data_IF_462861769791
#
_entry.id   IF_462861769791
#
_cell.length_a   1.000
_cell.length_b   1.000
_cell.length_c   1.000
_cell.angle_alpha   90.00
_cell.angle_beta   90.00
_cell.angle_gamma   90.00
#
_symmetry.space_group_name_H-M   'P 1'
#
loop_
_entity.id
_entity.type
_entity.pdbx_description
1 polymer ?
#
# COMPACT_ATOMS: atom_id res chain seq x y z
N UNK A 1 -53.36 -1.48 -22.18
CA UNK A 1 -51.97 0.05 -22.44
C UNK A 1 -51.42 -0.35 -20.71
N UNK A 2 -52.29 -0.71 -19.57
CA UNK A 2 -51.29 -0.57 -18.33
C UNK A 2 -50.25 -2.11 -18.54
N UNK A 3 -50.35 -3.22 -19.39
CA UNK A 3 -49.62 -4.25 -18.78
C UNK A 3 -47.58 -3.89 -19.68
N UNK A 4 -48.27 -3.19 -20.48
CA UNK A 4 -47.00 -2.71 -21.73
C UNK A 4 -46.10 -1.65 -20.71
N UNK A 5 -46.76 -0.71 -20.59
CA UNK A 5 -46.34 -0.31 -19.56
C UNK A 5 -45.51 -0.47 -17.75
N UNK A 6 -46.23 -1.45 -17.22
CA UNK A 6 -45.48 -2.28 -16.20
C UNK A 6 -44.25 -3.28 -16.76
N UNK A 7 -43.92 -4.00 -17.74
CA UNK A 7 -43.29 -4.55 -18.60
C UNK A 7 -41.89 -3.38 -18.40
N UNK A 8 -42.00 -2.89 -19.40
CA UNK A 8 -41.47 -1.64 -19.58
C UNK A 8 -40.25 -0.57 -18.00
N UNK A 9 -41.39 -1.05 -17.31
CA UNK A 9 -40.80 -0.23 -16.05
C UNK A 9 -39.80 -1.30 -14.92
N UNK A 10 -40.66 -2.65 -15.28
CA UNK A 10 -39.55 -4.07 -14.65
C UNK A 10 -38.23 -3.77 -15.79
N UNK A 11 -38.11 -3.80 -16.92
CA UNK A 11 -36.62 -3.74 -17.57
C UNK A 11 -35.76 -2.68 -17.27
N UNK A 12 -36.57 -1.33 -16.84
CA UNK A 12 -35.47 -0.46 -16.37
C UNK A 12 -35.05 -0.83 -15.26
N UNK A 13 -35.72 -1.73 -14.23
CA UNK A 13 -34.93 -2.23 -12.70
C UNK A 13 -34.27 -3.46 -13.24
N UNK A 14 -34.48 -3.78 -14.19
CA UNK A 14 -33.28 -5.08 -14.14
C UNK A 14 -31.73 -4.16 -15.42
N UNK A 15 -32.26 -3.43 -15.84
CA UNK A 15 -30.77 -2.97 -16.70
C UNK A 15 -29.75 -2.21 -15.63
N UNK A 16 -29.87 -1.76 -14.20
CA UNK A 16 -29.16 -0.98 -13.56
C UNK A 16 -27.83 -1.87 -12.53
N UNK A 17 -27.92 -3.35 -12.95
CA UNK A 17 -27.04 -3.76 -11.93
C UNK A 17 -26.04 -5.26 -12.50
N UNK A 18 -25.43 -4.13 -14.15
CA UNK A 18 -23.91 -4.11 -14.59
C UNK A 18 -22.98 -3.17 -13.91
N UNK A 19 -22.58 -3.82 -12.88
CA UNK A 19 -21.29 -2.62 -12.30
C UNK A 19 -19.71 -3.89 -12.93
N UNK A 20 -19.68 -2.95 -13.76
CA UNK A 20 -18.23 -3.29 -14.49
C UNK A 20 -17.31 -2.37 -13.79
N UNK A 21 -15.84 -3.07 -13.52
CA UNK A 21 -14.99 -2.36 -12.52
C UNK A 21 -14.29 -1.40 -13.24
N UNK A 22 -14.41 -0.63 -13.63
CA UNK A 22 -14.08 0.63 -14.31
C UNK A 22 -13.09 1.49 -13.37
N UNK A 23 -11.69 0.86 -13.80
CA UNK A 23 -10.45 1.17 -13.09
C UNK A 23 -9.47 1.99 -14.19
N UNK A 24 -9.46 3.05 -13.31
CA UNK A 24 -8.68 4.82 -13.61
C UNK A 24 -7.20 4.57 -14.57
N UNK A 25 -6.41 4.28 -15.57
CA UNK A 25 -5.48 4.12 -16.11
C UNK A 25 -4.55 4.32 -14.72
N UNK A 26 -3.33 3.47 -14.58
CA UNK A 26 -2.27 3.87 -13.93
C UNK A 26 -0.93 4.58 -14.96
N UNK A 27 -0.84 5.52 -15.21
CA UNK A 27 0.41 6.56 -14.89
C UNK A 27 1.58 5.84 -14.04
N UNK A 28 2.62 5.34 -14.67
CA UNK A 28 3.75 4.93 -14.26
C UNK A 28 4.28 5.57 -13.13
N UNK A 29 4.48 6.95 -13.20
CA UNK A 29 4.98 8.34 -12.20
C UNK A 29 4.08 7.89 -11.13
N UNK A 30 2.71 7.93 -11.25
CA UNK A 30 2.10 8.04 -10.04
C UNK A 30 1.39 6.74 -9.40
N UNK A 31 2.24 5.87 -9.85
CA UNK A 31 1.22 4.70 -9.29
C UNK A 31 1.88 4.29 -7.84
N UNK A 32 3.09 4.30 -7.93
CA UNK A 32 3.46 4.21 -6.38
C UNK A 32 2.38 5.37 -4.71
N UNK A 33 2.72 6.50 -5.39
CA UNK A 33 2.02 7.47 -4.76
C UNK A 33 0.78 7.20 -4.40
N UNK A 34 -0.40 7.00 -5.38
CA UNK A 34 -1.61 6.49 -5.69
C UNK A 34 -2.02 5.56 -4.67
N UNK A 35 -1.42 4.45 -5.18
CA UNK A 35 -1.42 3.17 -4.36
C UNK A 35 -0.90 3.29 -2.34
N UNK A 36 -0.19 4.14 -2.00
CA UNK A 36 0.28 4.25 -0.70
C UNK A 36 -0.46 4.85 -0.06
N UNK A 37 -1.41 6.16 -0.82
CA UNK A 37 -2.60 7.13 -0.31
C UNK A 37 -4.04 6.20 -0.12
N UNK A 38 -4.08 5.03 -1.17
CA UNK A 38 -5.15 4.62 -1.21
C UNK A 38 -5.59 3.18 0.10
N UNK A 39 -3.97 2.55 -0.12
CA UNK A 39 -3.89 1.36 1.27
C UNK A 39 -3.47 1.36 2.28
N UNK A 40 -4.10 0.46 3.18
CA UNK A 40 -3.75 0.89 4.11
C UNK A 40 -2.72 0.23 4.72
N UNK A 41 -2.11 -1.17 4.03
CA UNK A 41 -1.28 -1.88 3.93
C UNK A 41 -0.23 -2.05 2.79
N UNK A 42 0.98 -1.89 2.55
CA UNK A 42 1.58 -2.32 1.15
C UNK A 42 2.82 -2.43 1.79
N UNK A 43 3.04 -4.14 0.99
CA UNK A 43 4.16 -4.88 1.13
C UNK A 43 4.66 -5.81 0.02
N UNK A 44 5.80 -5.91 -0.14
CA UNK A 44 6.61 -6.85 -1.01
C UNK A 44 6.77 -8.02 -0.19
N UNK A 45 5.86 -9.22 -0.68
CA UNK A 45 5.54 -10.44 -0.50
C UNK A 45 5.81 -11.81 -1.36
N UNK A 46 5.65 -13.15 -1.06
CA UNK A 46 5.45 -14.80 -1.48
C UNK A 46 4.26 -14.69 -1.51
N UNK A 47 3.61 -14.87 -2.48
CA UNK A 47 2.32 -15.94 -2.02
C UNK A 47 2.24 -17.36 -1.80
N UNK A 48 2.55 -18.04 -0.27
CA UNK A 48 2.58 -19.16 -0.49
C UNK A 48 1.16 -19.82 -0.38
N UNK A 49 0.21 -19.76 -0.17
CA UNK A 49 -0.86 -20.42 -0.19
C UNK A 49 -1.73 -20.39 -0.95
N UNK A 50 -2.77 -21.20 -1.64
CA UNK A 50 -4.32 -20.53 -2.60
C UNK A 50 -5.07 -21.51 -2.62
N UNK A 51 -6.72 -21.39 -1.90
CA UNK A 51 -7.70 -21.93 -1.32
C UNK A 51 -8.72 -21.92 -2.61
N UNK A 52 -9.16 -22.36 -3.65
CA UNK A 52 -9.82 -22.12 -4.82
C UNK A 52 -11.14 -21.86 -4.23
N UNK A 53 -11.36 -22.81 -3.15
CA UNK A 53 -12.78 -23.24 -2.75
C UNK A 53 -13.25 -22.56 -1.89
N UNK A 54 -12.41 -22.00 -0.94
CA UNK A 54 -12.62 -20.92 0.25
C UNK A 54 -12.43 -19.56 -0.31
N UNK A 55 -11.85 -19.39 -1.13
CA UNK A 55 -11.35 -17.91 -1.89
C UNK A 55 -10.29 -17.17 -1.51
N UNK A 56 -9.38 -17.83 -0.27
CA UNK A 56 -8.76 -17.23 0.54
C UNK A 56 -7.24 -17.80 -0.16
N UNK A 57 -6.01 -16.99 0.19
CA UNK A 57 -5.17 -16.97 -0.34
C UNK A 57 -3.67 -16.39 1.06
N UNK A 58 -2.84 -17.00 1.22
CA UNK A 58 -1.96 -16.47 2.39
C UNK A 58 -0.93 -15.82 1.25
N UNK A 59 -0.10 -14.64 1.95
CA UNK A 59 1.46 -14.24 1.90
C UNK A 59 2.29 -14.08 2.80
N UNK A 60 3.52 -14.52 2.71
CA UNK A 60 4.45 -14.25 3.27
C UNK A 60 5.04 -12.72 3.24
N UNK A 61 4.72 -12.06 4.03
CA UNK A 61 5.71 -10.78 4.00
C UNK A 61 7.05 -10.75 4.02
N UNK A 62 8.28 -10.39 3.05
CA UNK A 62 9.27 -9.79 3.07
C UNK A 62 9.58 -8.87 3.20
N UNK A 63 9.05 -8.00 2.89
CA UNK A 63 9.40 -6.74 3.12
C UNK A 63 7.91 -5.42 2.79
N UNK A 64 8.14 -5.05 4.44
CA UNK A 64 6.89 -4.53 4.86
C UNK A 64 7.28 -2.99 4.73
N UNK A 65 6.24 -1.78 3.61
CA UNK A 65 6.28 -0.32 3.31
C UNK A 65 5.88 0.29 4.19
N UNK A 66 4.70 -0.09 4.08
CA UNK A 66 3.30 0.63 5.01
C UNK A 66 2.21 -0.21 5.92
N UNK A 67 2.11 0.57 6.88
CA UNK A 67 1.00 -0.29 7.79
C UNK A 67 1.80 -0.87 8.61
N UNK A 68 1.33 -1.51 10.40
CA UNK A 68 1.55 -1.77 10.98
C UNK A 68 1.23 -3.36 11.09
N UNK A 69 1.67 -4.12 10.70
CA UNK A 69 1.65 -5.96 10.72
C UNK A 69 2.55 -6.69 11.75
N UNK A 70 1.94 -7.15 12.63
CA UNK A 70 3.05 -8.16 13.61
C UNK A 70 3.49 -9.45 12.50
N UNK A 71 2.66 -10.06 12.37
CA UNK A 71 3.18 -11.56 11.62
C UNK A 71 3.41 -11.60 10.32
N UNK A 72 4.02 -12.47 10.00
CA UNK A 72 5.15 -12.31 8.96
C UNK A 72 4.31 -13.51 7.45
N UNK A 73 2.81 -13.61 8.16
CA UNK A 73 1.83 -14.12 7.30
C UNK A 73 1.20 -13.33 7.21
N UNK A 74 0.29 -12.58 6.29
CA UNK A 74 -0.80 -12.00 6.05
C UNK A 74 -1.76 -12.76 5.10
N UNK A 75 -3.12 -13.31 5.63
CA UNK A 75 -4.11 -13.90 5.13
C UNK A 75 -5.28 -13.20 4.23
N UNK A 76 -5.19 -13.30 2.98
CA UNK A 76 -6.14 -12.76 2.00
C UNK A 76 -7.22 -13.75 2.02
N UNK A 77 -8.61 -12.50 1.55
CA UNK A 77 -10.12 -12.95 1.11
C UNK A 77 -10.85 -12.34 -0.16
N UNK A 78 -11.04 -13.19 -0.86
CA UNK A 78 -11.65 -12.62 -2.09
C UNK A 78 -13.11 -12.55 -1.40
N UNK A 79 -13.84 -11.45 -1.64
CA UNK A 79 -15.03 -11.27 -1.44
C UNK A 79 -15.54 -11.87 -3.03
N UNK A 80 -17.49 -11.88 -3.17
CA UNK A 80 -18.02 -12.49 -4.17
C UNK A 80 -18.14 -11.18 -5.03
N UNK A 81 -17.62 -10.07 -5.43
CA UNK A 81 -17.37 -9.02 -6.18
C UNK A 81 -16.83 -9.17 -7.15
N UNK A 82 -17.07 -8.52 -8.38
CA UNK A 82 -16.31 -8.75 -9.74
C UNK A 82 -15.14 -7.80 -9.42
N UNK A 83 -14.64 -7.18 -8.61
CA UNK A 83 -13.96 -6.12 -8.41
C UNK A 83 -12.47 -6.32 -7.91
N UNK A 84 -12.46 -7.63 -7.47
CA UNK A 84 -11.47 -8.08 -6.62
C UNK A 84 -10.50 -9.16 -7.71
N UNK A 85 -8.99 -9.34 -7.07
CA UNK A 85 -8.03 -10.48 -7.44
C UNK A 85 -8.27 -10.99 -7.09
N UNK A 86 -8.16 -12.41 -7.39
CA UNK A 86 -7.88 -13.93 -6.71
C UNK A 86 -6.69 -14.22 -7.08
N UNK A 87 -5.76 -14.50 -6.62
CA UNK A 87 -3.98 -14.98 -7.08
C UNK A 87 -4.69 -16.20 -7.35
N UNK A 88 -4.26 -16.64 -8.72
CA UNK A 88 -3.85 -18.32 -8.90
C UNK A 88 -2.71 -18.81 -9.23
N UNK A 89 -1.72 -18.07 -9.49
CA UNK A 89 -0.12 -18.62 -9.16
C UNK A 89 0.61 -18.38 -7.86
N UNK A 90 1.47 -19.07 -7.42
CA UNK A 90 2.23 -18.86 -6.33
C UNK A 90 3.40 -17.92 -7.32
N UNK A 91 3.86 -16.67 -6.38
CA UNK A 91 5.02 -15.92 -6.95
C UNK A 91 5.14 -14.81 -5.95
N UNK A 92 6.21 -13.24 -6.62
CA UNK A 92 6.25 -12.52 -5.56
C UNK A 92 5.45 -11.33 -6.29
N UNK A 93 5.18 -10.44 -5.35
CA UNK A 93 4.25 -9.69 -5.53
C UNK A 93 4.43 -8.34 -5.00
N UNK A 94 3.82 -6.96 -5.33
CA UNK A 94 4.30 -6.17 -4.75
C UNK A 94 2.43 -5.82 -4.45
N UNK A 95 2.28 -5.65 -3.01
CA UNK A 95 0.38 -6.06 -2.84
C UNK A 95 -0.20 -4.51 -2.39
N UNK A 96 -1.10 -3.68 -2.28
CA UNK A 96 -1.51 -2.82 -1.76
C UNK A 96 -3.03 -2.92 -1.36
N UNK A 97 -3.13 -2.82 -0.57
CA UNK A 97 -4.23 -3.62 0.26
C UNK A 97 -5.18 -3.13 1.26
N UNK A 98 -6.46 -3.04 1.43
CA UNK A 98 -6.86 -2.92 2.35
C UNK A 98 -7.21 -3.98 3.64
N UNK A 99 -6.92 -3.28 4.88
CA UNK A 99 -7.09 -4.21 6.04
C UNK A 99 -8.43 -4.07 6.36
N UNK A 100 -9.22 -5.45 6.34
CA UNK A 100 -10.44 -5.75 6.80
C UNK A 100 -10.08 -5.43 8.82
N UNK A 101 -11.41 -5.66 9.48
CA UNK A 101 -11.59 -5.33 10.35
C UNK A 101 -10.75 -6.92 11.49
N UNK A 102 -11.13 -7.79 10.64
CA UNK A 102 -10.55 -9.04 10.99
C UNK A 102 -8.92 -8.92 10.48
N UNK A 103 -8.48 -7.92 10.57
CA UNK A 103 -7.17 -8.46 9.71
C UNK A 103 -6.49 -8.91 8.05
N UNK A 104 -7.58 -9.08 7.40
CA UNK A 104 -7.46 -10.03 6.66
C UNK A 104 -7.32 -8.64 5.43
N UNK A 105 -6.87 -9.22 3.98
CA UNK A 105 -6.79 -8.44 3.06
C UNK A 105 -7.67 -8.77 2.00
N UNK A 106 -7.72 -7.87 1.29
CA UNK A 106 -8.68 -7.93 -0.02
C UNK A 106 -7.78 -7.27 -1.28
N UNK A 107 -7.67 -7.71 -2.39
CA UNK A 107 -6.73 -7.20 -3.41
C UNK A 107 -7.83 -6.75 -4.81
N UNK A 108 -7.18 -5.53 -4.64
CA UNK A 108 -8.28 -4.77 -5.78
C UNK A 108 -7.98 -4.92 -7.07
N UNK A 109 -8.34 -4.79 -8.19
CA UNK A 109 -8.63 -4.76 -9.25
C UNK A 109 -7.74 -3.32 -9.72
N UNK A 110 -8.37 -2.41 -9.09
CA UNK A 110 -7.85 -1.15 -9.14
C UNK A 110 -6.67 -0.43 -8.12
N UNK A 111 -6.54 -1.60 -7.40
CA UNK A 111 -4.75 -1.47 -7.15
C UNK A 111 -3.96 -1.53 -7.73
N UNK A 112 -2.86 -0.72 -7.64
CA UNK A 112 -1.19 -1.17 -8.65
C UNK A 112 -0.65 -2.55 -7.93
N UNK A 113 -1.24 -3.27 -7.13
CA UNK A 113 -0.59 -4.63 -6.87
C UNK A 113 -0.36 -5.36 -8.33
N UNK A 114 0.77 -5.94 -7.97
CA UNK A 114 1.03 -6.65 -9.04
C UNK A 114 2.29 -7.86 -9.05
N UNK A 115 2.79 -8.68 -9.89
CA UNK A 115 3.69 -9.81 -9.90
C UNK A 115 4.79 -9.39 -10.79
N UNK A 116 5.56 -10.04 -10.94
CA UNK A 116 6.63 -9.91 -12.41
C UNK A 116 5.87 -10.34 -13.83
N UNK A 117 4.76 -10.88 -13.47
CA UNK A 117 4.61 -11.57 -14.63
C UNK A 117 2.93 -11.29 -14.99
N UNK A 118 2.34 -10.60 -14.34
CA UNK A 118 0.99 -9.99 -14.07
C UNK A 118 1.34 -8.31 -14.12
N UNK A 119 0.79 -7.49 -15.16
CA UNK A 119 0.72 -6.15 -14.49
C UNK A 119 0.20 -5.60 -13.74
N UNK A 120 -0.20 -4.22 -12.98
CA UNK A 120 -0.92 -3.91 -12.38
C UNK A 120 -2.22 -3.50 -12.94
N UNK A 121 -3.20 -3.89 -12.30
CA UNK A 121 -4.91 -3.79 -12.64
C UNK A 121 -5.25 -4.93 -13.51
N UNK A 122 -4.42 -6.27 -13.12
CA UNK A 122 -4.82 -7.32 -13.89
C UNK A 122 -5.72 -7.35 -15.26
N UNK A 123 -5.44 -6.81 -16.47
CA UNK A 123 -6.27 -7.22 -17.71
C UNK A 123 -5.30 -8.20 -18.82
N UNK A 124 -6.24 -9.17 -18.92
CA UNK A 124 -5.05 -10.50 -19.34
C UNK A 124 -5.56 -9.31 -21.10
N UNK A 125 -4.08 -9.54 -21.28
CA UNK A 125 -3.63 -9.66 -23.46
C UNK A 125 -5.16 -9.74 -24.02
N UNK A 126 -5.98 -8.70 -24.62
CA UNK A 126 -6.53 -9.33 -25.46
C UNK A 126 -5.87 -9.75 -26.78
N UNK A 127 -6.57 -10.95 -26.97
CA UNK A 127 -5.76 -11.56 -27.78
C UNK A 127 -5.85 -11.17 -29.15
N UNK A 128 -5.41 -10.84 -30.06
CA UNK A 128 -5.43 -10.29 -31.36
C UNK A 128 -6.72 -11.18 -31.74
N UNK A 129 -7.94 -11.22 -31.86
CA UNK A 129 -9.11 -11.66 -32.15
C UNK A 129 -9.19 -11.47 -34.24
N UNK A 130 -8.58 -11.96 -34.56
CA UNK A 130 -8.90 -12.32 -35.90
C UNK A 130 -10.15 -13.24 -36.36
N UNK A 131 -10.58 -12.80 -37.27
CA UNK A 131 -11.92 -13.29 -37.39
C UNK A 131 -12.37 -14.58 -37.04
N UNK A 132 -13.00 -15.56 -36.61
CA UNK A 132 -13.10 -17.08 -36.06
C UNK A 132 -13.23 -18.03 -37.28
N UNK A 133 -13.07 -17.59 -38.30
CA UNK A 133 -12.60 -18.14 -39.60
C UNK A 133 -11.70 -17.95 -40.35
N UNK A 134 -10.85 -17.44 -39.93
CA UNK A 134 -9.37 -17.23 -40.46
C UNK A 134 -8.42 -17.91 -39.86
N UNK A 135 -7.63 -19.01 -40.85
CA UNK A 135 -6.43 -19.92 -40.62
C UNK A 135 -5.68 -18.52 -39.92
N UNK A 136 -5.41 -19.17 -38.54
CA UNK A 136 -4.04 -18.34 -37.53
C UNK A 136 -2.90 -18.82 -38.52
N UNK A 137 -2.10 -17.45 -39.33
CA UNK A 137 -0.51 -17.82 -39.93
C UNK A 137 0.69 -17.31 -38.90
N UNK A 138 1.62 -18.24 -39.43
CA UNK A 138 2.66 -18.26 -38.69
C UNK A 138 3.73 -16.99 -38.31
N UNK A 139 2.38 -15.32 -38.97
CA UNK A 139 2.87 -14.65 -38.88
C UNK A 139 2.01 -13.93 -37.52
N UNK A 140 1.02 -14.42 -37.27
CA UNK A 140 -0.48 -13.51 -36.64
C UNK A 140 0.39 -14.22 -35.22
N UNK A 141 1.26 -15.67 -35.51
CA UNK A 141 1.76 -15.91 -34.09
C UNK A 141 2.82 -14.99 -33.23
N UNK A 142 3.70 -14.79 -34.55
CA UNK A 142 4.93 -14.17 -34.36
C UNK A 142 4.64 -12.95 -33.51
N UNK A 143 3.54 -12.05 -33.83
CA UNK A 143 3.07 -10.50 -33.41
C UNK A 143 2.23 -10.97 -32.21
N UNK A 144 1.73 -12.02 -31.93
CA UNK A 144 1.60 -12.23 -30.75
C UNK A 144 2.48 -12.79 -29.25
N UNK A 145 3.37 -13.23 -30.32
CA UNK A 145 4.38 -13.75 -29.17
C UNK A 145 5.46 -12.12 -28.77
N UNK A 146 5.80 -11.27 -30.15
CA UNK A 146 6.04 -10.09 -29.50
C UNK A 146 5.33 -8.99 -28.75
N UNK A 147 3.99 -9.29 -28.77
CA UNK A 147 3.20 -8.34 -28.53
C UNK A 147 3.47 -8.71 -26.73
N UNK A 148 3.49 -10.62 -26.20
CA UNK A 148 3.65 -10.76 -25.40
C UNK A 148 4.93 -10.74 -24.42
N UNK A 149 5.75 -10.74 -25.35
CA UNK A 149 7.50 -10.12 -24.74
C UNK A 149 7.06 -8.16 -24.28
N UNK A 150 6.88 -7.32 -25.54
CA UNK A 150 6.76 -6.43 -24.80
C UNK A 150 5.49 -6.22 -23.83
N UNK A 151 4.50 -6.72 -22.92
CA UNK A 151 3.75 -6.65 -21.93
C UNK A 151 4.84 -7.39 -20.70
N UNK A 152 5.05 -8.52 -20.81
CA UNK A 152 6.34 -9.08 -20.25
C UNK A 152 7.07 -7.98 -19.79
N UNK A 153 8.06 -7.02 -20.55
CA UNK A 153 9.27 -6.45 -20.14
C UNK A 153 8.30 -5.54 -19.64
N UNK A 154 7.82 -4.81 -19.76
CA UNK A 154 6.97 -3.59 -19.40
C UNK A 154 6.35 -3.47 -17.67
N UNK A 155 6.08 -5.10 -17.76
CA UNK A 155 5.23 -5.57 -16.36
C UNK A 155 7.14 -5.61 -15.43
N UNK A 156 8.20 -6.00 -15.69
CA UNK A 156 8.95 -6.51 -14.91
C UNK A 156 9.61 -5.01 -14.61
N UNK A 157 9.67 -3.68 -15.77
CA UNK A 157 10.02 -2.81 -15.20
C UNK A 157 9.25 -2.10 -14.60
N UNK A 158 7.90 -2.33 -14.78
CA UNK A 158 7.18 -1.64 -13.65
C UNK A 158 7.33 -1.62 -12.41
N UNK A 159 7.43 -2.85 -12.33
CA UNK A 159 7.24 -4.32 -10.91
C UNK A 159 8.73 -3.57 -10.27
N UNK A 160 9.85 -3.60 -10.73
CA UNK A 160 11.05 -3.10 -10.35
C UNK A 160 11.21 -1.77 -9.61
N UNK A 161 10.59 -0.69 -10.63
CA UNK A 161 10.66 0.93 -10.76
C UNK A 161 9.08 0.93 -8.87
N UNK A 162 8.20 0.22 -9.01
CA UNK A 162 7.78 -0.10 -7.69
C UNK A 162 8.72 -0.03 -6.38
N UNK A 163 8.99 -1.25 -7.03
CA UNK A 163 9.97 -1.74 -5.40
C UNK A 163 10.81 -0.85 -5.20
N UNK A 164 11.71 -0.02 -5.87
CA UNK A 164 12.63 0.95 -6.19
C UNK A 164 12.18 2.23 -5.05
N UNK A 165 10.45 2.98 -5.72
CA UNK A 165 9.96 4.09 -5.05
C UNK A 165 9.16 3.57 -3.63
N UNK A 166 9.08 2.64 -3.26
CA UNK A 166 8.62 1.70 -1.67
C UNK A 166 9.64 2.09 -1.21
N UNK A 167 11.14 1.36 -1.62
CA UNK A 167 12.50 1.21 -0.63
C UNK A 167 12.70 2.83 -0.55
N UNK A 168 12.79 3.09 -1.29
CA UNK A 168 12.72 5.18 -0.96
C UNK A 168 12.00 5.78 -0.37
N UNK A 169 10.68 5.56 -0.41
CA UNK A 169 9.96 6.11 0.64
C UNK A 169 10.09 5.49 1.87
N UNK A 170 10.67 4.12 2.17
CA UNK A 170 10.60 3.45 3.20
C UNK A 170 11.55 4.64 3.93
N UNK A 171 12.48 4.49 3.32
CA UNK A 171 13.64 5.21 3.72
C UNK A 171 13.98 6.43 4.52
N UNK A 172 12.95 7.20 3.50
CA UNK A 172 12.68 8.47 4.06
C UNK A 172 11.94 8.52 5.21
N UNK A 173 10.59 7.55 5.02
CA UNK A 173 9.56 7.81 6.68
C UNK A 173 10.79 8.06 7.72
N UNK A 174 12.17 6.78 7.62
CA UNK A 174 12.49 6.42 8.35
C UNK A 174 13.71 7.46 9.40
N UNK A 175 14.14 8.41 8.72
CA UNK A 175 14.63 9.29 8.42
C UNK A 175 14.09 10.74 9.24
N UNK A 176 12.56 10.83 8.69
CA UNK A 176 11.66 11.69 9.28
C UNK A 176 11.54 10.92 10.80
N UNK A 177 11.55 10.04 11.26
CA UNK A 177 11.10 9.51 12.30
C UNK A 177 12.34 9.67 13.19
N UNK A 178 12.93 9.55 12.73
CA UNK A 178 14.96 9.77 13.81
C UNK A 178 14.75 11.27 13.75
N UNK A 179 14.88 12.19 12.94
CA UNK A 179 14.76 13.38 13.14
C UNK A 179 13.91 13.79 14.10
N UNK A 180 12.44 13.22 14.23
CA UNK A 180 12.08 13.57 15.10
C UNK A 180 12.10 13.22 16.82
N UNK A 181 12.80 11.94 16.95
CA UNK A 181 13.10 11.24 18.21
C UNK A 181 14.57 12.00 18.42
N UNK A 182 14.84 12.68 17.26
CA UNK A 182 16.47 13.57 18.03
C UNK A 182 15.64 14.72 18.13
N UNK A 183 14.59 15.37 17.93
CA UNK A 183 14.31 17.01 18.54
C UNK A 183 13.84 16.97 19.92
N UNK A 184 13.00 15.60 20.50
CA UNK A 184 12.45 15.14 21.14
C UNK A 184 13.24 15.31 22.60
N UNK A 185 14.52 14.67 22.13
CA UNK A 185 15.39 14.50 23.56
C UNK A 185 16.41 15.80 23.24
N UNK A 186 16.75 16.36 22.29
CA UNK A 186 16.58 17.68 22.37
C UNK A 186 16.02 18.54 23.10
N UNK A 187 14.96 18.90 22.85
CA UNK A 187 13.61 19.22 23.71
C UNK A 187 13.85 19.12 25.27
N UNK A 188 14.07 17.66 26.04
CA UNK A 188 14.11 17.28 26.70
C UNK A 188 14.99 18.22 27.74
N UNK A 189 16.50 17.77 26.63
CA UNK A 189 17.71 18.26 27.09
C UNK A 189 17.92 19.75 27.64
N UNK A 190 17.30 20.36 27.10
CA UNK A 190 17.05 21.97 27.17
C UNK A 190 16.08 22.26 28.64
N UNK A 191 15.24 21.28 28.81
CA UNK A 191 14.29 21.52 29.87
C UNK A 191 15.13 21.10 31.08
N UNK A 192 16.03 20.14 30.61
CA UNK A 192 16.69 19.55 32.07
C UNK A 192 17.96 20.94 32.52
N UNK A 193 18.47 21.42 31.10
CA UNK A 193 19.99 22.23 31.57
C UNK A 193 18.71 24.41 32.16
N UNK A 194 17.64 23.90 31.76
CA UNK A 194 17.22 25.12 32.76
C UNK A 194 16.74 25.23 34.06
N UNK A 195 15.94 23.79 34.23
CA UNK A 195 16.08 23.53 35.51
C UNK A 195 16.81 23.70 36.27
N UNK A 196 18.05 23.04 36.43
CA UNK A 196 19.71 22.74 36.85
C UNK A 196 19.72 24.67 36.68
N UNK A 197 19.83 25.09 36.22
CA UNK A 197 20.35 26.77 36.47
C UNK A 197 19.47 26.87 37.35
N UNK A 198 18.49 27.51 37.27
CA UNK A 198 17.37 27.74 38.54
C UNK A 198 17.40 26.99 39.63
N UNK A 199 18.01 26.15 39.41
CA UNK A 199 18.01 25.23 41.25
C UNK A 199 19.82 25.71 41.57
N UNK A 200 20.39 25.67 40.50
CA UNK A 200 21.86 26.74 40.50
C UNK A 200 21.91 28.53 41.20
N UNK A 201 20.88 29.19 40.63
CA UNK A 201 20.78 30.76 41.10
C UNK A 201 19.94 30.28 43.09
N UNK A 202 19.14 29.68 42.81
CA UNK A 202 18.47 29.61 43.95
C UNK A 202 19.44 29.17 45.45
N UNK A 203 20.58 28.66 44.93
CA UNK A 203 21.62 27.74 45.84
C UNK A 203 22.28 29.11 46.51
N UNK A 204 22.82 29.62 45.05
CA UNK A 204 23.54 31.45 46.00
C UNK A 204 23.11 32.10 45.69
N UNK A 205 21.43 32.61 45.81
CA UNK A 205 20.70 33.35 46.58
C UNK A 205 20.89 33.23 47.92
N UNK A 206 20.64 31.68 48.50
CA UNK A 206 20.47 31.09 50.09
C UNK A 206 21.73 31.19 50.66
N UNK A 207 22.78 30.76 49.62
CA UNK A 207 24.69 31.19 50.35
C UNK A 207 24.28 32.91 50.88
N UNK A 208 24.10 33.71 49.91
CA UNK A 208 24.64 35.20 49.69
C UNK A 208 23.79 35.32 51.31
N UNK A 209 22.46 34.92 51.21
CA UNK A 209 21.44 35.00 52.43
C UNK A 209 22.01 34.89 53.65
N UNK A 210 22.76 33.35 53.85
CA UNK A 210 22.87 32.82 55.25
C UNK A 210 24.09 33.86 55.61
N UNK A 211 25.07 34.32 55.01
CA UNK A 211 26.64 35.52 54.84
C UNK A 211 26.12 36.62 54.99
N UNK A 212 24.90 37.22 54.75
CA UNK A 212 24.23 38.21 55.38
C UNK A 212 23.75 38.32 56.75
N UNK A 213 22.93 37.27 56.74
CA UNK A 213 22.53 37.17 58.13
C UNK A 213 23.56 36.47 59.67
N UNK A 214 24.69 36.09 59.06
CA UNK A 214 25.47 35.56 59.59
C UNK A 214 26.63 37.07 60.38
N UNK A 215 26.76 38.10 59.35
CA UNK A 215 27.47 39.28 59.36
C UNK A 215 26.72 40.34 60.15
N UNK A 216 25.48 40.10 60.37
CA UNK A 216 24.60 41.27 60.92
C UNK A 216 24.14 40.95 62.87
N UNK A 217 24.41 38.90 62.73
CA UNK A 217 24.52 38.96 64.05
C UNK A 217 25.81 38.88 64.74
N UNK A 218 26.77 39.43 64.19
CA UNK A 218 28.09 39.44 64.66
C UNK A 218 28.76 40.78 65.46
N UNK A 219 27.45 41.34 65.09
CA UNK A 219 27.70 42.86 65.61
C UNK A 219 26.63 43.02 66.95
#
# INVERSE_FOLDING_TARGET
MKLKCILFLLSIFFLNNSFACECPPHKKETLVKKGLRYADIVFYGELIKIDTIQNTYDFRIIELFKGEYQSKIIHGKRRENNCEINPFKKDLWIVYAKLNRNKTINLSYCSPSQTMEIPPGFLPPVPIVKNYYEKITKIDSLENDILNLKIKNETLTTFFYQLEQLRAYKKDEIEIIEKEKTNDKLETCDQYIIISLVVNIVLLLSLIFIIFKKKNFSK
#
